data_IF_438421885808
#
_entry.id   IF_438421885808
#
_cell.length_a   1.000
_cell.length_b   1.000
_cell.length_c   1.000
_cell.angle_alpha   90.00
_cell.angle_beta   90.00
_cell.angle_gamma   90.00
#
_symmetry.space_group_name_H-M   'P 1'
#
loop_
_entity.id
_entity.type
_entity.pdbx_description
1 polymer ?
#
# COMPACT_ATOMS: atom_id res chain seq x y z
N UNK A 1 -9.84 -8.59 -48.53
CA UNK A 1 -11.36 -9.48 -47.50
C UNK A 1 -11.22 -9.23 -46.15
N UNK A 2 -12.86 -9.21 -45.70
CA UNK A 2 -12.60 -8.67 -43.94
C UNK A 2 -12.26 -10.23 -43.55
N UNK A 3 -11.64 -10.28 -42.39
CA UNK A 3 -11.61 -11.49 -41.98
C UNK A 3 -13.03 -12.26 -41.18
N UNK A 4 -13.18 -13.23 -41.74
CA UNK A 4 -14.88 -13.31 -40.68
C UNK A 4 -14.21 -14.71 -39.80
N UNK A 5 -14.49 -14.96 -38.95
CA UNK A 5 -14.44 -15.56 -37.80
C UNK A 5 -15.58 -16.68 -37.89
N UNK A 6 -15.41 -18.33 -37.69
CA UNK A 6 -16.61 -19.39 -37.82
C UNK A 6 -17.78 -18.95 -37.02
N UNK A 7 -18.69 -19.25 -38.36
CA UNK A 7 -20.28 -18.80 -37.03
C UNK A 7 -20.70 -19.31 -35.98
N UNK A 8 -19.63 -19.88 -35.29
CA UNK A 8 -20.56 -20.58 -34.21
C UNK A 8 -18.96 -20.45 -33.04
N UNK A 9 -18.00 -19.82 -33.30
CA UNK A 9 -16.75 -19.53 -32.66
C UNK A 9 -17.50 -18.53 -31.58
N UNK A 10 -16.37 -18.99 -30.50
CA UNK A 10 -16.48 -18.29 -29.49
C UNK A 10 -15.19 -18.30 -28.46
N UNK A 11 -14.66 -16.69 -28.07
CA UNK A 11 -13.76 -16.80 -27.64
C UNK A 11 -13.90 -17.62 -26.04
N UNK A 12 -12.60 -18.21 -25.56
CA UNK A 12 -12.66 -19.07 -24.02
C UNK A 12 -11.34 -18.18 -23.38
N UNK A 13 -11.05 -18.66 -22.51
CA UNK A 13 -10.07 -18.71 -20.88
C UNK A 13 -10.20 -19.88 -20.67
N UNK A 14 -8.90 -20.08 -20.08
CA UNK A 14 -8.78 -21.36 -19.38
C UNK A 14 -9.11 -20.52 -17.95
N UNK A 15 -10.20 -20.89 -17.05
CA UNK A 15 -10.49 -20.54 -16.02
C UNK A 15 -9.34 -21.10 -14.72
N UNK A 16 -8.82 -20.53 -14.23
CA UNK A 16 -7.51 -21.19 -13.01
C UNK A 16 -8.19 -21.80 -12.07
N UNK A 17 -9.75 -21.81 -11.85
CA UNK A 17 -10.18 -22.52 -10.73
C UNK A 17 -10.85 -23.38 -10.92
N UNK A 18 -11.78 -23.62 -11.96
CA UNK A 18 -12.16 -24.55 -13.01
C UNK A 18 -11.01 -26.12 -13.54
N UNK A 19 -10.02 -25.31 -13.80
CA UNK A 19 -9.21 -26.11 -14.62
C UNK A 19 -9.75 -26.56 -15.73
N UNK A 20 -10.50 -25.27 -16.57
CA UNK A 20 -11.41 -25.79 -17.49
C UNK A 20 -11.58 -24.97 -18.65
N UNK A 21 -11.61 -25.18 -19.79
CA UNK A 21 -12.32 -23.71 -20.69
C UNK A 21 -13.51 -23.40 -20.27
N UNK A 22 -13.67 -21.90 -20.59
CA UNK A 22 -14.92 -21.48 -20.06
C UNK A 22 -15.07 -20.36 -21.34
N UNK A 23 -16.50 -20.43 -21.74
CA UNK A 23 -16.94 -19.28 -22.85
C UNK A 23 -16.93 -17.93 -22.13
N UNK A 24 -16.17 -16.70 -23.10
CA UNK A 24 -16.72 -15.90 -22.48
C UNK A 24 -17.91 -15.48 -22.45
N UNK A 25 -18.50 -14.23 -22.40
CA UNK A 25 -19.69 -14.09 -22.26
C UNK A 25 -20.24 -13.20 -23.54
N UNK A 26 -21.53 -13.41 -24.21
CA UNK A 26 -21.63 -12.83 -25.60
C UNK A 26 -21.07 -11.66 -25.90
N UNK A 27 -21.33 -10.65 -24.72
CA UNK A 27 -20.47 -8.96 -25.27
C UNK A 27 -19.21 -9.09 -25.18
N UNK A 28 -18.29 -9.31 -24.48
CA UNK A 28 -17.08 -9.93 -24.20
C UNK A 28 -16.55 -10.62 -25.79
N UNK A 29 -17.24 -11.48 -25.87
CA UNK A 29 -17.39 -12.07 -27.69
C UNK A 29 -17.00 -11.26 -28.54
N UNK A 30 -18.10 -10.59 -28.87
CA UNK A 30 -18.10 -9.43 -29.60
C UNK A 30 -17.36 -8.46 -29.23
N UNK A 31 -16.63 -7.79 -28.28
CA UNK A 31 -15.18 -6.67 -28.10
C UNK A 31 -14.70 -7.10 -28.88
N UNK A 32 -13.89 -8.62 -28.33
CA UNK A 32 -12.64 -9.41 -28.55
C UNK A 32 -13.07 -9.73 -30.12
N UNK A 33 -13.53 -9.93 -30.94
CA UNK A 33 -13.80 -10.17 -32.07
C UNK A 33 -13.78 -8.82 -32.85
N UNK A 34 -14.32 -8.09 -32.69
CA UNK A 34 -13.97 -6.72 -33.11
C UNK A 34 -12.98 -5.98 -32.82
N UNK A 35 -12.42 -5.96 -32.06
CA UNK A 35 -10.73 -5.67 -31.99
C UNK A 35 -9.63 -6.38 -32.24
N UNK A 36 -10.02 -7.94 -32.22
CA UNK A 36 -9.13 -8.69 -33.42
C UNK A 36 -9.44 -8.30 -35.15
N UNK A 37 -10.55 -8.32 -35.67
CA UNK A 37 -10.46 -7.61 -36.52
C UNK A 37 -10.08 -6.15 -36.81
N UNK A 38 -9.63 -5.28 -35.78
CA UNK A 38 -8.99 -3.98 -36.15
C UNK A 38 -7.50 -4.33 -36.14
N UNK A 39 -6.93 -5.67 -35.67
CA UNK A 39 -5.70 -5.42 -36.26
C UNK A 39 -5.13 -5.30 -37.51
N UNK A 40 -5.62 -5.83 -38.34
CA UNK A 40 -4.60 -5.92 -40.05
C UNK A 40 -5.33 -4.43 -40.12
N UNK A 41 -5.78 -3.26 -39.89
CA UNK A 41 -5.80 -2.28 -39.98
C UNK A 41 -4.63 -0.60 -39.37
N UNK A 42 -4.15 -1.81 -38.79
CA UNK A 42 -3.28 -0.86 -37.88
C UNK A 42 -3.64 -0.64 -36.10
N UNK A 43 -4.95 -1.22 -36.01
CA UNK A 43 -5.24 -1.82 -34.22
C UNK A 43 -4.38 -2.24 -33.59
N UNK A 44 -4.39 -1.90 -32.11
CA UNK A 44 -3.31 -2.32 -31.39
C UNK A 44 -3.76 -3.87 -30.48
N UNK A 45 -2.93 -4.67 -30.72
CA UNK A 45 -2.50 -6.18 -30.71
C UNK A 45 -3.49 -6.27 -29.03
N UNK A 46 -3.76 -5.13 -28.44
CA UNK A 46 -4.63 -5.71 -26.99
C UNK A 46 -5.86 -5.14 -26.92
N UNK A 47 -6.91 -6.26 -25.98
CA UNK A 47 -8.04 -5.43 -26.05
C UNK A 47 -8.34 -5.28 -24.85
N UNK A 48 -9.31 -4.20 -24.62
CA UNK A 48 -9.60 -4.26 -22.84
C UNK A 48 -10.98 -4.10 -23.25
N UNK A 49 -11.66 -5.30 -22.08
CA UNK A 49 -12.73 -5.61 -21.82
C UNK A 49 -13.37 -5.40 -20.27
N UNK A 50 -14.66 -4.92 -20.31
CA UNK A 50 -15.00 -4.94 -19.02
C UNK A 50 -16.05 -6.13 -18.34
N UNK A 51 -15.72 -7.14 -17.47
CA UNK A 51 -16.61 -8.22 -17.49
C UNK A 51 -17.55 -7.90 -16.07
N UNK A 52 -18.71 -7.56 -15.90
CA UNK A 52 -18.93 -7.11 -14.89
C UNK A 52 -18.34 -5.51 -14.34
N UNK A 53 -17.82 -5.73 -13.16
CA UNK A 53 -17.17 -4.78 -12.28
C UNK A 53 -15.61 -4.87 -12.53
N UNK A 54 -15.18 -6.05 -13.27
CA UNK A 54 -13.40 -5.98 -13.36
C UNK A 54 -12.99 -5.95 -14.79
N UNK A 55 -12.17 -5.32 -14.93
CA UNK A 55 -11.54 -4.92 -16.31
C UNK A 55 -9.92 -6.17 -16.71
N UNK A 56 -10.15 -6.55 -17.78
CA UNK A 56 -9.41 -7.14 -18.33
C UNK A 56 -8.89 -6.91 -19.58
N UNK A 57 -7.55 -7.05 -19.65
CA UNK A 57 -6.23 -6.31 -20.60
C UNK A 57 -6.63 -8.34 -21.74
N UNK A 58 -6.29 -7.98 -22.91
CA UNK A 58 -6.43 -9.56 -23.64
C UNK A 58 -5.45 -8.99 -24.87
N UNK A 59 -4.08 -9.84 -24.93
CA UNK A 59 -3.43 -9.83 -25.61
C UNK A 59 -3.20 -10.86 -26.74
N UNK A 60 -3.65 -10.76 -27.92
CA UNK A 60 -3.78 -11.24 -29.11
C UNK A 60 -2.66 -11.89 -29.60
N UNK A 61 -1.06 -11.26 -29.24
CA UNK A 61 0.13 -11.98 -29.46
C UNK A 61 0.61 -12.89 -28.78
N UNK A 62 0.43 -12.74 -27.61
CA UNK A 62 0.51 -14.25 -26.64
C UNK A 62 -1.11 -14.80 -26.33
N UNK A 63 -1.99 -14.15 -26.51
CA UNK A 63 -2.99 -14.78 -26.32
C UNK A 63 -3.38 -15.11 -24.80
N UNK A 64 -2.69 -14.08 -23.97
CA UNK A 64 -3.06 -14.35 -22.72
C UNK A 64 -4.27 -12.77 -22.18
N UNK A 65 -5.13 -13.29 -21.59
CA UNK A 65 -5.74 -12.34 -20.89
C UNK A 65 -5.65 -12.33 -19.55
N UNK A 66 -5.02 -10.93 -19.08
CA UNK A 66 -4.93 -10.64 -17.90
C UNK A 66 -5.95 -9.42 -17.27
N UNK A 67 -6.08 -10.17 -16.05
CA UNK A 67 -6.90 -9.14 -14.96
C UNK A 67 -5.99 -7.66 -14.42
N UNK A 68 -6.60 -6.87 -15.21
CA UNK A 68 -6.08 -5.25 -14.72
C UNK A 68 -5.69 -5.23 -13.05
N UNK A 69 -6.34 -5.82 -12.62
CA UNK A 69 -6.56 -5.17 -11.04
C UNK A 69 -5.38 -6.22 -10.44
N UNK A 70 -5.50 -7.37 -10.26
CA UNK A 70 -5.03 -8.43 -9.62
C UNK A 70 -3.74 -9.22 -10.64
N UNK A 71 -3.50 -8.38 -12.12
CA UNK A 71 -2.35 -8.78 -13.03
C UNK A 71 -2.30 -10.57 -13.14
N UNK A 72 -3.68 -10.98 -12.58
CA UNK A 72 -3.58 -12.33 -12.87
C UNK A 72 -3.85 -12.77 -14.30
N UNK A 73 -2.98 -13.69 -15.42
CA UNK A 73 -2.91 -14.13 -16.71
C UNK A 73 -3.51 -15.44 -16.74
N UNK A 74 -4.42 -15.31 -17.77
CA UNK A 74 -5.63 -16.73 -18.14
C UNK A 74 -5.22 -16.84 -19.75
N UNK A 75 -4.77 -18.01 -20.30
CA UNK A 75 -4.77 -18.42 -21.34
C UNK A 75 -5.95 -18.22 -22.37
N UNK A 76 -6.08 -17.71 -23.60
CA UNK A 76 -7.39 -17.89 -24.04
C UNK A 76 -6.86 -18.33 -25.60
N UNK A 77 -8.10 -18.50 -26.03
CA UNK A 77 -8.06 -19.40 -27.52
C UNK A 77 -9.46 -19.24 -28.13
N UNK A 78 -9.66 -19.05 -29.08
CA UNK A 78 -11.28 -19.23 -29.95
C UNK A 78 -11.37 -20.95 -30.24
N UNK A 79 -12.90 -21.04 -29.24
CA UNK A 79 -13.18 -22.49 -29.88
C UNK A 79 -13.61 -22.96 -31.48
N UNK A 80 -14.07 -23.68 -31.83
CA UNK A 80 -14.29 -24.38 -32.68
C UNK A 80 -13.67 -23.51 -34.36
N UNK A 81 -12.58 -23.26 -34.39
CA UNK A 81 -11.75 -23.06 -35.65
C UNK A 81 -10.53 -22.15 -35.75
N UNK A 82 -9.97 -21.66 -36.75
CA UNK A 82 -8.77 -20.83 -36.86
C UNK A 82 -8.99 -19.39 -36.38
N UNK A 83 -8.38 -18.59 -35.94
CA UNK A 83 -8.13 -17.35 -35.93
C UNK A 83 -8.08 -16.93 -37.23
N UNK A 84 -8.69 -15.97 -37.60
CA UNK A 84 -9.33 -15.31 -38.99
C UNK A 84 -7.82 -14.81 -39.89
N UNK A 85 -6.85 -14.61 -39.20
CA UNK A 85 -5.48 -14.57 -39.76
C UNK A 85 -4.46 -14.74 -38.54
N UNK A 86 -3.20 -14.93 -38.83
CA UNK A 86 -2.20 -14.97 -37.86
C UNK A 86 -1.32 -13.99 -38.28
N UNK A 87 -1.11 -13.96 -36.94
CA UNK A 87 -0.40 -12.50 -36.43
C UNK A 87 1.30 -12.69 -36.64
N UNK A 88 1.80 -11.70 -36.69
CA UNK A 88 3.55 -12.14 -37.44
C UNK A 88 4.14 -12.13 -36.02
N UNK A 89 4.83 -13.02 -36.16
CA UNK A 89 5.69 -13.46 -34.36
C UNK A 89 7.05 -12.51 -34.46
N UNK A 90 6.43 -11.58 -33.34
CA UNK A 90 7.35 -10.15 -32.99
C UNK A 90 8.37 -11.40 -32.23
N UNK A 91 9.84 -11.19 -32.22
CA UNK A 91 11.10 -11.70 -31.54
C UNK A 91 10.50 -11.61 -29.89
N UNK A 92 11.43 -12.76 -29.31
CA UNK A 92 11.24 -13.56 -28.28
C UNK A 92 11.87 -12.64 -27.33
N UNK A 93 10.96 -12.11 -26.29
CA UNK A 93 11.29 -12.59 -24.67
C UNK A 93 10.62 -13.03 -23.94
N UNK A 94 10.96 -14.02 -24.11
CA UNK A 94 10.33 -15.09 -22.45
C UNK A 94 11.37 -14.62 -21.41
N UNK A 95 10.41 -14.42 -19.96
CA UNK A 95 11.38 -15.61 -19.11
C UNK A 95 10.24 -16.83 -18.86
N UNK A 96 10.97 -18.16 -19.35
CA UNK A 96 10.36 -18.89 -17.82
C UNK A 96 9.22 -18.96 -16.84
N UNK A 97 7.91 -20.11 -16.96
CA UNK A 97 7.73 -20.59 -15.75
C UNK A 97 8.14 -20.84 -14.56
N UNK A 98 8.18 -20.40 -13.12
CA UNK A 98 7.95 -21.61 -12.15
C UNK A 98 7.27 -21.50 -11.11
N UNK A 99 5.72 -22.23 -11.14
CA UNK A 99 5.27 -22.69 -9.98
C UNK A 99 5.17 -22.03 -9.10
N UNK A 100 3.57 -22.05 -8.54
CA UNK A 100 3.25 -22.28 -7.16
C UNK A 100 1.84 -22.45 -7.53
N UNK A 101 1.49 -24.00 -7.10
CA UNK A 101 0.10 -24.31 -6.53
C UNK A 101 -0.89 -23.49 -5.59
N UNK A 102 -2.34 -23.19 -5.98
CA UNK A 102 -2.97 -22.55 -4.55
C UNK A 102 -4.45 -21.97 -5.49
N UNK A 103 -5.11 -23.02 -5.17
CA UNK A 103 -6.89 -22.75 -4.89
C UNK A 103 -6.83 -21.10 -4.33
N UNK A 104 -7.55 -20.07 -4.91
CA UNK A 104 -9.21 -19.93 -5.00
C UNK A 104 -9.84 -18.58 -4.74
N UNK A 105 -10.41 -17.90 -5.68
CA UNK A 105 -11.82 -16.90 -5.32
C UNK A 105 -11.56 -16.20 -3.98
N UNK A 106 -12.11 -14.83 -4.58
CA UNK A 106 -12.10 -13.41 -3.69
C UNK A 106 -14.08 -13.73 -3.34
N UNK A 107 -14.29 -12.91 -2.49
CA UNK A 107 -15.37 -11.57 -2.44
C UNK A 107 -15.77 -11.07 -0.73
N UNK A 108 -16.60 -9.90 -1.68
CA UNK A 108 -16.51 -9.23 -0.72
C UNK A 108 -18.11 -9.31 0.32
N UNK A 109 -18.49 -8.64 1.09
CA UNK A 109 -19.30 -9.43 2.33
C UNK A 109 -20.84 -8.99 2.30
N UNK A 110 -21.77 -10.44 1.87
CA UNK A 110 -22.75 -10.32 2.26
C UNK A 110 -22.27 -11.70 3.00
N UNK A 111 -23.38 -12.15 3.89
CA UNK A 111 -24.04 -13.09 5.00
C UNK A 111 -23.81 -14.49 4.34
N UNK A 112 -22.62 -15.06 4.01
CA UNK A 112 -22.76 -16.30 3.31
C UNK A 112 -22.57 -17.31 4.23
N UNK A 113 -23.46 -18.25 4.05
CA UNK A 113 -23.54 -19.85 4.39
C UNK A 113 -22.59 -20.29 2.89
N UNK A 114 -22.25 -21.15 3.28
CA UNK A 114 -21.54 -22.35 2.08
C UNK A 114 -22.41 -23.48 2.17
N UNK A 115 -23.48 -24.41 1.63
CA UNK A 115 -23.77 -25.29 1.38
C UNK A 115 -24.15 -25.98 3.10
N UNK A 116 -24.69 -24.89 4.24
CA UNK A 116 -25.38 -25.10 5.51
C UNK A 116 -24.49 -25.24 6.63
N UNK A 117 -23.04 -25.19 6.41
CA UNK A 117 -21.65 -24.84 7.45
C UNK A 117 -21.03 -24.04 7.62
N UNK A 118 -20.99 -23.32 8.75
CA UNK A 118 -19.87 -22.05 8.95
C UNK A 118 -18.84 -22.25 8.86
N UNK A 119 -18.15 -21.13 7.94
CA UNK A 119 -16.85 -21.16 7.26
C UNK A 119 -15.55 -20.84 8.28
N UNK A 120 -14.60 -22.09 7.79
CA UNK A 120 -13.76 -22.24 9.34
C UNK A 120 -12.97 -20.99 9.57
N UNK A 121 -12.53 -20.91 10.56
CA UNK A 121 -12.30 -19.92 10.99
C UNK A 121 -10.64 -19.33 10.65
N UNK A 122 -9.92 -20.40 10.11
CA UNK A 122 -8.66 -19.46 9.29
C UNK A 122 -8.21 -18.94 7.94
N UNK A 123 -10.28 -19.05 7.60
CA UNK A 123 -10.75 -18.62 6.08
C UNK A 123 -11.15 -16.94 6.81
N UNK A 124 -11.66 -16.87 8.19
CA UNK A 124 -12.55 -15.51 8.72
C UNK A 124 -11.23 -14.67 8.69
N UNK A 125 -9.91 -14.95 9.47
CA UNK A 125 -8.88 -14.58 9.71
C UNK A 125 -8.34 -13.63 8.51
N UNK A 126 -8.13 -14.41 7.33
CA UNK A 126 -7.50 -13.71 5.85
C UNK A 126 -8.24 -12.70 5.37
N UNK A 127 -9.85 -12.74 5.58
CA UNK A 127 -10.70 -11.92 5.15
C UNK A 127 -10.83 -10.59 6.07
N UNK A 128 -10.33 -10.67 7.21
CA UNK A 128 -10.77 -9.19 8.23
C UNK A 128 -11.51 -9.61 9.33
N UNK A 129 -12.08 -11.35 9.12
CA UNK A 129 -13.18 -11.17 10.05
C UNK A 129 -12.62 -11.67 11.49
N UNK A 130 -12.56 -11.43 12.56
CA UNK A 130 -11.57 -11.41 13.92
C UNK A 130 -10.41 -10.33 13.85
N UNK A 131 -10.32 -9.62 13.02
CA UNK A 131 -9.68 -8.15 13.52
C UNK A 131 -10.81 -7.30 14.08
N UNK A 132 -10.74 -6.96 15.36
CA UNK A 132 -11.88 -6.58 15.95
C UNK A 132 -12.37 -4.78 15.22
N UNK A 133 -13.16 -4.42 15.18
CA UNK A 133 -13.77 -3.04 14.89
C UNK A 133 -12.90 -2.17 15.47
N UNK A 134 -12.07 -1.31 15.03
CA UNK A 134 -10.83 -0.17 15.24
C UNK A 134 -9.87 -0.43 15.19
N UNK A 135 -9.50 -1.83 15.16
CA UNK A 135 -7.62 -1.83 14.68
C UNK A 135 -7.29 -1.68 13.40
N UNK A 136 -6.31 -0.78 13.31
CA UNK A 136 -5.48 0.12 11.91
C UNK A 136 -4.81 -0.60 10.94
N UNK A 137 -4.24 -0.90 10.38
CA UNK A 137 -2.52 -1.35 9.53
C UNK A 137 -1.89 -2.43 9.91
N UNK A 138 -3.46 -3.69 9.38
CA UNK A 138 -3.00 -4.99 9.79
C UNK A 138 -2.49 -5.68 8.60
N UNK A 139 -2.03 -5.49 7.70
CA UNK A 139 -1.19 -5.45 6.68
C UNK A 139 -0.55 -4.57 5.83
N UNK A 140 0.55 -4.88 4.48
CA UNK A 140 1.31 -3.99 3.73
C UNK A 140 1.12 -4.79 2.07
N UNK A 141 0.95 -3.83 1.46
CA UNK A 141 1.04 -4.25 0.12
C UNK A 141 1.91 -2.73 -0.80
N UNK A 142 2.12 -3.47 -2.10
CA UNK A 142 3.08 -2.87 -2.90
C UNK A 142 2.59 -3.49 -5.06
N UNK A 143 2.68 -2.42 -5.35
CA UNK A 143 1.96 -2.49 -6.97
C UNK A 143 2.54 -1.27 -7.54
N UNK A 144 3.06 -1.38 -8.85
CA UNK A 144 3.38 -0.60 -10.17
C UNK A 144 2.08 -0.30 -10.50
N UNK A 145 1.53 0.93 -11.23
CA UNK A 145 0.79 1.14 -12.14
C UNK A 145 1.60 1.50 -13.31
N UNK A 146 1.46 1.59 -14.47
CA UNK A 146 1.27 1.49 -15.85
C UNK A 146 0.78 3.22 -16.28
N UNK A 147 1.42 3.12 -17.24
CA UNK A 147 0.73 4.76 -17.87
C UNK A 147 -0.61 4.05 -18.56
N UNK A 148 -0.32 2.81 -19.50
CA UNK A 148 -1.67 2.50 -19.64
C UNK A 148 -3.19 1.96 -18.95
N UNK A 149 -3.19 1.68 -17.76
CA UNK A 149 -3.65 1.13 -16.29
C UNK A 149 -3.80 2.49 -15.49
N UNK A 150 -3.35 3.78 -15.95
CA UNK A 150 -4.21 4.76 -15.05
C UNK A 150 -5.68 5.02 -14.64
N UNK A 151 -6.59 4.42 -15.91
CA UNK A 151 -7.74 4.27 -15.49
C UNK A 151 -8.55 3.70 -14.71
N UNK A 152 -7.84 2.71 -14.20
CA UNK A 152 -7.70 1.03 -13.46
C UNK A 152 -7.54 1.59 -11.82
N UNK A 153 -6.78 2.65 -11.81
CA UNK A 153 -5.86 2.52 -10.72
C UNK A 153 -7.03 2.65 -9.15
N UNK A 154 -8.49 2.75 -9.17
CA UNK A 154 -9.29 2.85 -8.23
C UNK A 154 -9.32 1.68 -7.91
N UNK A 155 -9.49 0.73 -9.21
CA UNK A 155 -9.89 -0.85 -8.75
C UNK A 155 -8.53 -1.88 -8.27
N UNK A 156 -7.63 -1.18 -8.86
CA UNK A 156 -5.72 -2.03 -8.29
C UNK A 156 -5.89 -1.20 -6.65
N UNK A 157 -6.23 -0.58 -6.17
CA UNK A 157 -5.50 -0.16 -4.76
C UNK A 157 -6.45 -0.78 -4.21
N UNK A 158 -7.90 -0.81 -4.77
CA UNK A 158 -8.57 -0.96 -3.65
C UNK A 158 -8.70 -2.22 -3.35
N UNK A 159 -8.45 -3.72 -4.42
CA UNK A 159 -7.86 -4.66 -4.51
C UNK A 159 -6.76 -5.28 -4.02
N UNK A 160 -5.79 -4.65 -3.67
CA UNK A 160 -4.44 -4.64 -3.05
C UNK A 160 -4.40 -3.90 -1.54
N UNK A 161 -5.20 -2.98 -1.05
CA UNK A 161 -6.41 -2.95 0.07
C UNK A 161 -6.52 -4.37 0.87
N UNK A 162 -7.52 -5.10 0.17
CA UNK A 162 -8.61 -5.73 0.31
C UNK A 162 -7.51 -6.97 0.73
N UNK A 163 -6.34 -7.57 -0.89
CA UNK A 163 -5.81 -8.41 -0.60
C UNK A 163 -4.66 -8.51 0.73
N UNK A 164 -4.17 -6.90 1.40
CA UNK A 164 -3.23 -6.83 2.49
C UNK A 164 -4.18 -7.09 3.68
N UNK A 165 -5.83 -7.37 3.83
CA UNK A 165 -6.42 -7.69 5.01
C UNK A 165 -6.73 -6.38 5.41
N UNK A 166 -6.85 -5.33 4.73
CA UNK A 166 -7.06 -3.84 5.73
C UNK A 166 -8.06 -3.25 4.63
N UNK A 167 -8.92 -2.74 5.93
CA UNK A 167 -10.59 -1.93 5.86
C UNK A 167 -10.20 -0.86 5.06
N UNK A 168 -10.98 -0.54 4.42
CA UNK A 168 -10.30 0.76 3.66
C UNK A 168 -10.96 2.04 4.59
N UNK A 169 -11.81 1.80 5.22
CA UNK A 169 -11.89 2.72 6.80
C UNK A 169 -11.16 2.98 7.58
N UNK A 170 -9.75 1.75 7.74
CA UNK A 170 -9.16 1.60 8.58
C UNK A 170 -7.64 1.96 7.60
N UNK A 171 -7.30 2.23 6.35
CA UNK A 171 -6.50 2.76 5.59
C UNK A 171 -5.77 4.39 6.22
N UNK A 172 -4.33 4.41 6.70
CA UNK A 172 -3.93 5.53 6.61
C UNK A 172 -3.25 5.89 6.06
N UNK A 173 -3.91 7.26 5.07
CA UNK A 173 -3.12 8.03 3.80
C UNK A 173 -1.55 8.02 3.80
N UNK A 174 -1.44 8.13 5.29
CA UNK A 174 -0.30 8.37 5.23
C UNK A 174 0.97 7.62 5.22
N UNK A 175 0.65 6.35 5.03
CA UNK A 175 1.68 5.18 5.21
C UNK A 175 1.63 4.91 3.38
N UNK A 176 0.75 5.23 2.38
CA UNK A 176 0.47 5.24 1.42
C UNK A 176 1.54 6.17 0.57
N UNK A 177 2.54 5.85 -0.18
CA UNK A 177 3.20 6.16 -0.83
C UNK A 177 3.43 6.06 -2.12
N UNK A 178 3.12 6.93 -3.19
CA UNK A 178 3.66 7.27 -4.32
C UNK A 178 5.26 7.92 -4.58
N UNK A 179 5.72 6.82 -5.59
CA UNK A 179 7.18 7.22 -5.92
C UNK A 179 6.62 6.89 -7.90
N UNK A 180 7.55 8.40 -8.56
CA UNK A 180 7.13 7.68 -9.86
C UNK A 180 8.78 7.45 -10.42
N UNK A 181 8.55 7.17 -11.59
CA UNK A 181 9.46 6.59 -12.40
C UNK A 181 10.48 7.87 -12.16
N UNK A 182 10.69 8.89 -12.29
CA UNK A 182 11.80 9.92 -11.66
C UNK A 182 12.24 9.84 -10.43
N UNK A 183 11.83 8.94 -9.55
CA UNK A 183 12.05 9.14 -8.22
C UNK A 183 11.67 10.25 -7.32
N UNK A 184 10.23 10.89 -8.16
CA UNK A 184 9.49 11.65 -7.23
C UNK A 184 8.64 11.22 -6.10
N UNK A 185 8.69 11.91 -4.84
CA UNK A 185 8.05 10.65 -4.19
C UNK A 185 6.83 12.06 -3.54
N UNK A 186 5.49 11.01 -2.68
CA UNK A 186 4.34 11.84 -2.49
C UNK A 186 3.55 11.05 -1.60
N UNK A 187 3.15 11.24 -0.45
CA UNK A 187 2.64 10.60 0.77
C UNK A 187 1.60 11.57 1.24
N UNK A 188 0.35 11.24 2.44
CA UNK A 188 -0.72 11.93 2.59
C UNK A 188 -1.48 13.18 1.58
N UNK A 189 -0.62 13.68 0.53
CA UNK A 189 -0.89 14.60 -0.39
C UNK A 189 -1.80 14.39 -1.15
N UNK A 190 -3.36 14.23 -1.10
CA UNK A 190 -4.30 14.27 -2.00
C UNK A 190 -4.13 14.91 -3.95
N UNK A 191 -3.19 16.33 -3.47
CA UNK A 191 -3.06 17.44 -4.25
C UNK A 191 -2.16 16.64 -5.44
N UNK A 192 -0.76 16.63 -4.84
CA UNK A 192 0.46 15.64 -5.31
C UNK A 192 0.34 14.59 -5.69
N UNK A 193 -0.35 13.75 -5.27
CA UNK A 193 -0.89 12.29 -6.08
C UNK A 193 -1.87 12.32 -6.98
N UNK A 194 -2.49 13.20 -7.03
CA UNK A 194 -3.73 13.80 -8.16
C UNK A 194 -2.66 13.92 -9.43
N UNK A 195 -1.63 15.24 -9.17
CA UNK A 195 -0.72 15.87 -9.99
C UNK A 195 -0.01 14.72 -10.60
N UNK A 196 0.49 13.65 -9.90
CA UNK A 196 1.59 12.88 -10.53
C UNK A 196 1.08 11.63 -11.07
N UNK A 197 -0.37 11.45 -11.38
CA UNK A 197 -1.40 10.53 -11.51
C UNK A 197 -1.63 11.46 -12.85
N UNK A 198 -2.01 12.62 -12.94
CA UNK A 198 -1.88 13.39 -14.10
C UNK A 198 -0.75 13.48 -15.22
N UNK A 199 0.26 13.64 -14.79
CA UNK A 199 2.07 13.49 -15.37
C UNK A 199 2.09 12.27 -16.19
N UNK A 200 2.25 12.08 -17.59
CA UNK A 200 2.29 11.20 -18.34
C UNK A 200 4.25 10.60 -18.47
N UNK A 201 4.83 11.65 -17.98
CA UNK A 201 6.17 10.91 -17.32
C UNK A 201 6.21 10.47 -15.82
N UNK A 202 5.17 10.73 -14.98
CA UNK A 202 5.56 10.00 -13.66
C UNK A 202 5.54 8.52 -13.74
N UNK A 203 4.84 7.88 -15.08
CA UNK A 203 5.15 6.04 -15.26
C UNK A 203 6.28 5.93 -15.43
N UNK A 204 6.16 4.44 -14.79
CA UNK A 204 6.02 4.00 -13.92
C UNK A 204 5.76 4.48 -12.75
N UNK A 205 4.48 4.27 -12.27
CA UNK A 205 4.22 4.54 -10.80
C UNK A 205 4.58 2.98 -10.08
N UNK A 206 4.96 4.07 -8.82
CA UNK A 206 5.00 2.42 -7.83
C UNK A 206 4.51 3.35 -6.72
N UNK A 207 3.76 2.25 -6.04
CA UNK A 207 2.42 2.71 -5.17
C UNK A 207 2.92 1.31 -3.92
N UNK A 208 3.09 1.49 -2.78
CA UNK A 208 3.27 1.35 -1.54
C UNK A 208 2.74 1.51 -0.20
N UNK A 209 1.75 0.90 0.42
CA UNK A 209 1.37 0.65 2.13
C UNK A 209 2.64 0.07 2.98
N UNK A 210 3.30 0.81 3.41
CA UNK A 210 4.05 0.09 4.59
C UNK A 210 4.12 0.90 5.75
N UNK A 211 3.08 1.01 6.72
CA UNK A 211 2.95 0.97 7.88
C UNK A 211 4.20 0.92 8.51
N UNK A 212 4.48 1.67 9.74
CA UNK A 212 5.65 1.44 10.76
C UNK A 212 5.16 0.26 11.53
N UNK A 213 6.09 -0.59 12.20
CA UNK A 213 5.82 -1.94 13.16
C UNK A 213 4.99 -1.48 14.17
N UNK A 214 5.48 0.11 14.65
CA UNK A 214 5.03 0.21 16.01
C UNK A 214 3.46 0.13 15.96
N UNK A 215 3.13 0.56 14.20
CA UNK A 215 1.39 1.12 14.27
C UNK A 215 0.66 -0.50 14.07
N UNK A 216 1.35 -1.64 13.89
CA UNK A 216 0.83 -2.39 13.75
C UNK A 216 -0.43 -2.92 14.14
N UNK A 217 -1.23 -3.56 13.82
CA UNK A 217 -2.64 -4.09 14.83
C UNK A 217 -2.88 -3.30 15.98
N UNK A 218 -2.83 -1.86 15.91
CA UNK A 218 -3.42 -0.71 17.13
C UNK A 218 -4.66 -0.44 16.06
N UNK A 219 -5.26 0.46 17.64
CA UNK A 219 -6.71 1.27 16.57
C UNK A 219 -5.98 2.62 16.40
N UNK A 220 -6.55 2.94 15.29
CA UNK A 220 -6.25 4.56 14.85
C UNK A 220 -6.54 5.45 15.74
N UNK A 221 -7.26 5.66 17.02
CA UNK A 221 -7.34 6.44 17.91
C UNK A 221 -6.15 6.10 18.84
N UNK A 222 -5.30 5.10 18.64
CA UNK A 222 -4.31 4.79 19.22
C UNK A 222 -2.77 5.15 18.85
N UNK A 223 -2.74 5.61 17.19
CA UNK A 223 -1.52 5.86 16.85
C UNK A 223 -0.94 7.24 17.06
N UNK A 224 -2.33 8.38 17.36
CA UNK A 224 -1.68 9.42 17.32
C UNK A 224 -0.96 9.16 18.89
N UNK A 225 -1.20 8.33 19.97
CA UNK A 225 -0.60 8.80 20.97
C UNK A 225 0.83 7.58 21.22
N UNK A 226 1.01 6.93 20.00
CA UNK A 226 2.17 5.81 20.11
C UNK A 226 2.89 7.28 19.13
N UNK A 227 2.32 8.13 18.40
CA UNK A 227 3.53 9.20 17.53
C UNK A 227 4.21 9.85 18.27
N UNK A 228 2.70 10.49 19.39
CA UNK A 228 3.22 11.17 20.39
C UNK A 228 4.36 11.09 21.62
N UNK A 229 4.32 9.63 21.75
CA UNK A 229 5.36 9.21 22.68
C UNK A 229 6.73 9.02 21.86
N UNK A 230 6.81 8.41 20.37
CA UNK A 230 8.09 8.34 19.93
C UNK A 230 8.75 9.81 19.20
N UNK A 231 7.81 10.80 19.16
CA UNK A 231 8.09 11.91 19.33
C UNK A 231 8.97 12.55 20.61
N UNK A 232 8.33 12.04 21.04
CA UNK A 232 8.83 12.35 22.90
C UNK A 232 10.50 11.96 23.23
N UNK A 233 9.94 10.60 22.87
CA UNK A 233 11.61 10.17 22.66
C UNK A 233 12.94 10.40 21.51
N UNK A 234 12.30 10.52 20.94
CA UNK A 234 12.95 10.96 19.95
C UNK A 234 14.04 12.39 20.25
N UNK A 235 13.35 13.67 20.92
CA UNK A 235 13.75 14.81 21.66
C UNK A 235 14.44 14.43 22.27
N UNK A 236 14.01 13.17 23.48
CA UNK A 236 14.81 12.90 24.51
C UNK A 236 16.22 12.32 24.20
N UNK A 237 16.16 11.64 22.72
CA UNK A 237 17.03 10.84 22.50
C UNK A 237 18.60 12.34 21.71
N UNK A 238 17.80 13.19 20.96
CA UNK A 238 18.41 13.95 20.76
C UNK A 238 19.32 14.89 21.70
N UNK A 239 18.51 14.91 22.58
CA UNK A 239 19.05 15.82 24.15
C UNK A 239 20.25 15.37 23.95
N UNK A 240 20.03 13.54 24.64
CA UNK A 240 21.40 12.39 25.22
C UNK A 240 22.27 12.78 24.11
N UNK A 241 22.24 12.77 22.96
CA UNK A 241 23.02 12.45 22.08
C UNK A 241 24.10 13.69 22.23
N UNK A 242 24.10 14.86 22.21
CA UNK A 242 24.60 16.25 21.94
C UNK A 242 25.31 16.25 23.63
N UNK A 243 24.80 15.30 24.47
CA UNK A 243 25.48 15.05 25.72
C UNK A 243 26.70 13.50 25.68
N UNK A 244 26.66 13.38 24.51
CA UNK A 244 27.16 12.13 24.18
C UNK A 244 27.19 10.75 25.30
N UNK A 245 25.72 11.02 25.05
CA UNK A 245 25.46 9.52 26.67
C UNK A 245 25.71 9.54 27.95
N UNK A 246 26.74 10.47 27.90
CA UNK A 246 27.47 11.00 29.37
C UNK A 246 26.82 11.62 30.54
N UNK A 247 26.65 10.64 31.15
CA UNK A 247 26.09 11.29 32.65
C UNK A 247 27.31 12.98 33.17
N UNK A 248 28.45 12.51 33.09
CA UNK A 248 29.17 13.55 33.77
C UNK A 248 29.43 14.75 32.92
N UNK A 249 28.77 14.58 31.82
CA UNK A 249 28.81 16.11 31.16
C UNK A 249 27.25 16.99 31.58
N UNK A 250 26.23 16.38 32.28
CA UNK A 250 25.78 16.76 32.92
C UNK A 250 25.59 18.02 34.38
N UNK A 251 25.51 18.91 33.93
CA UNK A 251 26.00 19.89 35.01
C UNK A 251 25.86 20.05 36.41
N UNK A 252 24.27 20.05 36.70
CA UNK A 252 23.46 19.97 38.36
C UNK A 252 23.41 18.43 38.68
N UNK A 253 23.75 18.16 39.36
CA UNK A 253 24.12 16.69 40.19
C UNK A 253 22.46 16.24 40.51
N UNK A 254 21.35 17.61 40.79
CA UNK A 254 19.89 16.92 40.97
C UNK A 254 18.87 16.51 39.83
N UNK A 255 19.93 17.20 38.14
CA UNK A 255 19.39 16.73 37.18
C UNK A 255 20.08 15.31 36.29
N UNK A 256 21.21 14.87 37.06
CA UNK A 256 21.95 13.43 36.55
C UNK A 256 20.69 12.44 36.71
N UNK A 257 19.80 12.36 37.90
CA UNK A 257 18.90 11.31 37.83
C UNK A 257 17.94 11.23 36.93
N UNK A 258 17.73 12.37 36.40
CA UNK A 258 16.79 12.54 35.42
C UNK A 258 17.35 11.91 34.14
N UNK A 259 18.53 12.61 34.08
CA UNK A 259 19.03 12.10 32.58
C UNK A 259 19.69 10.76 32.81
N UNK A 260 19.24 10.31 33.41
CA UNK A 260 20.01 8.50 33.42
C UNK A 260 18.62 8.14 33.75
N UNK A 261 17.22 8.21 33.91
CA UNK A 261 15.90 7.84 33.71
C UNK A 261 16.10 7.76 32.12
N UNK A 262 16.17 9.02 31.15
CA UNK A 262 16.21 9.37 29.92
C UNK A 262 17.07 8.05 29.18
N UNK A 263 18.16 7.96 29.24
CA UNK A 263 19.30 6.70 28.86
C UNK A 263 18.46 5.46 29.20
N UNK A 264 17.79 4.86 30.22
CA UNK A 264 16.86 3.48 30.69
C UNK A 264 15.48 4.05 29.93
N UNK A 265 15.10 5.24 29.60
CA UNK A 265 13.75 4.91 28.34
C UNK A 265 13.96 5.00 27.10
N UNK A 266 14.94 5.01 26.61
CA UNK A 266 15.41 5.20 25.12
C UNK A 266 15.95 3.50 25.12
N UNK A 267 16.62 2.83 26.05
CA UNK A 267 16.98 1.45 25.79
C UNK A 267 16.08 0.39 26.45
N UNK A 268 15.06 0.46 27.11
CA UNK A 268 13.55 0.10 27.29
C UNK A 268 13.07 0.24 26.44
N UNK A 269 12.71 1.44 25.78
CA UNK A 269 11.64 1.60 24.49
C UNK A 269 12.85 0.61 22.69
N UNK A 270 13.67 1.04 22.48
CA UNK A 270 14.74 -0.06 21.50
C UNK A 270 14.27 -1.40 22.05
N UNK A 271 14.24 -1.87 23.19
CA UNK A 271 14.54 -3.20 23.88
C UNK A 271 13.01 -4.40 23.57
N UNK A 272 12.23 -3.58 23.84
CA UNK A 272 10.85 -3.45 23.50
C UNK A 272 9.90 -3.35 21.90
N UNK A 273 10.67 -2.74 21.48
CA UNK A 273 9.96 -2.11 20.02
C UNK A 273 10.73 -2.82 18.94
N UNK A 274 11.92 -2.11 19.33
CA UNK A 274 13.17 -2.15 17.89
C UNK A 274 12.96 -1.19 17.29
N UNK A 275 12.52 0.14 17.70
CA UNK A 275 11.99 1.08 17.49
C UNK A 275 13.77 1.96 17.53
N UNK A 276 14.21 2.61 16.35
CA UNK A 276 15.26 3.59 16.62
C UNK A 276 15.13 4.67 16.49
N UNK A 277 13.90 5.70 16.58
CA UNK A 277 13.30 6.78 16.60
C UNK A 277 13.97 7.48 15.53
N UNK A 278 14.42 6.95 14.26
CA UNK A 278 15.10 7.79 13.05
C UNK A 278 13.76 8.43 12.49
N UNK A 279 12.93 7.49 12.41
CA UNK A 279 11.91 8.50 11.39
C UNK A 279 10.61 9.03 12.38
N UNK A 280 11.04 9.14 13.35
CA UNK A 280 10.33 9.62 14.21
C UNK A 280 9.66 10.89 14.29
N UNK A 281 7.94 11.69 13.80
CA UNK A 281 8.18 12.73 13.82
C UNK A 281 8.84 13.99 14.56
N UNK A 282 9.14 15.35 14.26
CA UNK A 282 9.86 16.33 14.85
C UNK A 282 7.81 16.86 15.94
N UNK A 283 8.09 17.53 16.68
CA UNK A 283 7.16 18.36 17.15
C UNK A 283 6.10 19.58 16.79
N UNK A 284 6.66 19.94 15.67
CA UNK A 284 5.81 20.72 14.99
C UNK A 284 5.21 19.99 13.63
N UNK A 285 5.49 18.77 13.24
CA UNK A 285 5.14 18.14 12.58
C UNK A 285 3.65 17.30 12.72
N UNK A 286 4.14 16.67 14.01
CA UNK A 286 3.39 15.89 15.19
C UNK A 286 2.09 17.23 15.43
N UNK A 287 2.05 17.72 15.94
CA UNK A 287 1.17 19.13 16.12
C UNK A 287 0.17 19.64 15.05
N UNK A 288 0.63 19.52 13.54
CA UNK A 288 0.04 19.90 12.97
C UNK A 288 -0.80 18.60 12.33
N UNK A 289 -0.45 17.36 12.38
CA UNK A 289 -1.13 15.99 12.01
C UNK A 289 -2.27 15.61 13.12
N UNK A 290 -1.88 15.75 14.41
CA UNK A 290 -2.64 15.54 15.58
C UNK A 290 -2.59 17.08 16.47
N UNK A 291 -3.35 17.78 16.10
CA UNK A 291 -4.03 19.47 16.92
C UNK A 291 -4.00 18.92 18.10
N UNK A 292 -5.32 18.02 18.53
CA UNK A 292 -5.55 17.68 20.11
C UNK A 292 -4.54 17.30 21.04
N UNK A 293 -3.07 16.81 20.04
CA UNK A 293 -1.98 16.76 21.22
C UNK A 293 -0.87 17.76 21.20
N UNK A 294 -1.61 19.00 20.80
CA UNK A 294 -0.68 20.19 21.14
C UNK A 294 -0.85 20.66 22.62
N UNK A 295 -1.81 20.22 23.47
CA UNK A 295 -1.50 20.15 25.30
C UNK A 295 -0.53 19.28 25.36
N UNK A 296 -0.59 18.19 25.17
CA UNK A 296 0.62 17.29 25.37
C UNK A 296 1.97 17.63 25.59
N UNK A 297 2.03 18.59 24.29
CA UNK A 297 3.26 19.32 23.71
C UNK A 297 3.58 20.48 24.67
N UNK A 298 2.54 20.98 25.21
CA UNK A 298 2.35 22.51 26.05
C UNK A 298 3.81 22.65 26.92
N UNK A 299 3.91 21.74 28.31
CA UNK A 299 4.72 21.61 28.93
C UNK A 299 6.28 21.90 28.51
N UNK A 300 6.50 20.84 27.43
CA UNK A 300 7.63 20.17 26.77
C UNK A 300 7.81 21.28 25.81
N UNK A 301 7.31 22.28 24.70
CA UNK A 301 7.56 22.88 23.73
C UNK A 301 8.37 24.14 24.65
N UNK A 302 8.72 24.26 25.88
CA UNK A 302 9.19 25.12 26.41
C UNK A 302 10.35 24.15 26.78
N UNK A 303 10.39 23.23 27.39
CA UNK A 303 11.59 22.72 28.12
C UNK A 303 12.38 21.73 26.96
N UNK A 304 11.97 21.23 26.31
CA UNK A 304 12.39 20.31 25.12
C UNK A 304 13.35 20.36 24.03
N UNK A 305 13.32 21.87 23.45
CA UNK A 305 14.42 22.39 22.33
C UNK A 305 15.68 23.02 23.15
N UNK A 306 14.87 23.35 24.43
CA UNK A 306 16.29 23.70 25.24
C UNK A 306 16.69 22.61 26.19
N UNK A 307 16.11 21.37 26.34
CA UNK A 307 16.32 20.14 26.99
C UNK A 307 18.27 19.78 27.17
N UNK A 308 18.89 20.08 26.38
CA UNK A 308 20.40 19.71 26.32
C UNK A 308 20.96 21.16 26.68
N UNK A 309 20.89 22.52 26.56
CA UNK A 309 20.93 23.43 27.17
C UNK A 309 20.78 23.24 28.75
N UNK A 310 19.83 22.84 29.06
CA UNK A 310 19.22 23.20 30.17
C UNK A 310 20.06 22.02 31.10
N UNK A 311 20.28 21.18 30.76
CA UNK A 311 21.33 19.54 31.24
C UNK A 311 22.75 19.92 31.15
N UNK A 312 23.28 20.51 30.49
CA UNK A 312 24.56 21.46 30.19
C UNK A 312 24.55 22.64 31.12
N UNK A 313 23.20 23.26 31.96
CA UNK A 313 23.12 24.22 32.56
C UNK A 313 23.67 25.55 32.07
N UNK A 314 23.64 25.41 30.26
CA UNK A 314 23.49 26.44 30.01
C UNK A 314 22.73 27.31 30.32
N UNK A 315 21.37 27.06 30.28
CA UNK A 315 19.98 27.55 30.88
C UNK A 315 19.55 27.43 32.49
N UNK A 316 18.84 28.19 33.14
CA UNK A 316 18.48 28.42 34.23
C UNK A 316 16.64 27.25 33.82
N UNK A 317 16.63 26.18 34.53
CA UNK A 317 15.26 25.71 34.25
C UNK A 317 13.73 26.93 34.78
N UNK A 318 14.45 27.15 35.93
CA UNK A 318 13.18 27.88 36.32
C UNK A 318 13.12 29.54 35.63
N UNK A 319 14.43 30.11 35.39
CA UNK A 319 14.42 31.49 34.46
C UNK A 319 13.64 31.53 33.17
N UNK A 320 14.01 29.97 32.61
CA UNK A 320 13.19 29.28 31.35
C UNK A 320 12.05 29.41 31.25
N UNK A 321 11.34 28.76 32.70
CA UNK A 321 9.99 28.33 32.75
C UNK A 321 9.18 29.59 33.33
N UNK A 322 9.46 30.79 33.77
CA UNK A 322 9.05 31.84 34.15
C UNK A 322 9.83 32.84 34.25
N UNK A 323 10.74 33.17 33.45
CA UNK A 323 11.36 34.82 33.58
C UNK A 323 10.86 35.03 32.38
N UNK A 324 9.84 35.05 31.56
CA UNK A 324 8.89 36.33 30.94
C UNK A 324 8.24 36.97 31.78
#
# INVERSE_FOLDING_TARGET
MAAVFPKDSCWQYKCPFRKTWVDVSKEEDRQLKEAYRSLPKGGYPVAVCNVGTSKFSTDFQTMIRTNVASKRCMEVRLRDGPLPFKLQDSAEEAPASSSLDGDGLGIAPCDLEMDGKKVPHSVRKAWGQGIEDGITMSGQFEFTLEATEKECFGEMLSWNILAAGILPQNLDNRCLKFTSAQGDESMGSKKDIAKMLANPRAYPIHISYKPHPAFLFMPREQVQHIEVQRTFLKMVKEAVAELDGNLDNVKHKHQRRTFERYLLYLEDHYSQTGDDLSDALDMETCVKLYPETAFGFLLISKTGPGLPKILRGEIDVLEYLFGG
#
